data_IF_766267015334
#
_entry.id   IF_766267015334
#
_cell.length_a   1.000
_cell.length_b   1.000
_cell.length_c   1.000
_cell.angle_alpha   90.00
_cell.angle_beta   90.00
_cell.angle_gamma   90.00
#
_symmetry.space_group_name_H-M   'P 1'
#
loop_
_entity.id
_entity.type
_entity.pdbx_description
1 polymer ?
#
# COMPACT_ATOMS: atom_id res chain seq x y z
N UNK A 1 -2.14 -12.63 8.12
CA UNK A 1 -2.70 -11.70 7.66
C UNK A 1 -3.43 -10.62 9.46
N UNK A 2 -3.17 -10.64 10.29
CA UNK A 2 -3.88 -10.34 11.58
C UNK A 2 -2.96 -9.16 11.76
N UNK A 3 -1.93 -9.64 11.44
CA UNK A 3 -0.97 -8.17 12.31
C UNK A 3 -0.58 -7.05 11.57
N UNK A 4 -1.27 -7.49 10.57
CA UNK A 4 -1.09 -6.06 9.36
C UNK A 4 -2.48 -5.54 9.15
N UNK A 5 -3.67 -6.34 9.52
CA UNK A 5 -4.95 -5.42 10.06
C UNK A 5 -4.93 -5.24 11.14
N UNK A 6 -4.11 -5.56 12.00
CA UNK A 6 -3.96 -4.27 13.18
C UNK A 6 -3.16 -3.31 13.22
N UNK A 7 -2.19 -3.32 12.47
CA UNK A 7 -0.90 -2.28 12.23
C UNK A 7 -2.23 -1.05 11.11
N UNK A 8 -2.87 -1.65 10.34
CA UNK A 8 -3.79 -0.80 9.15
C UNK A 8 -4.35 0.08 10.66
N UNK A 9 -5.38 -0.69 11.13
CA UNK A 9 -6.30 0.23 12.05
C UNK A 9 -6.19 1.23 13.00
N UNK A 10 -4.45 0.71 13.18
CA UNK A 10 -3.79 1.85 14.48
C UNK A 10 -3.45 2.78 13.95
N UNK A 11 -2.83 2.73 12.54
CA UNK A 11 -2.34 3.99 11.78
C UNK A 11 -3.24 4.86 11.43
N UNK A 12 -4.18 4.04 10.54
CA UNK A 12 -5.56 5.27 10.51
C UNK A 12 -6.37 5.45 11.75
N UNK A 13 -6.19 5.11 12.87
CA UNK A 13 -6.95 5.78 14.29
C UNK A 13 -6.10 6.93 14.33
N UNK A 14 -4.43 6.59 14.98
CA UNK A 14 -3.56 7.55 14.84
C UNK A 14 -3.46 8.80 14.17
N UNK A 15 -3.64 8.62 12.84
CA UNK A 15 -4.08 9.89 11.74
C UNK A 15 -5.06 10.09 11.81
N UNK A 16 -6.07 10.40 12.62
CA UNK A 16 -7.76 10.43 12.77
C UNK A 16 -8.02 10.46 10.94
N UNK A 17 -7.58 9.17 10.61
CA UNK A 17 -7.96 9.12 8.84
C UNK A 17 -8.72 8.51 9.18
N UNK A 18 -10.17 7.77 8.48
CA UNK A 18 -10.93 6.97 8.26
C UNK A 18 -10.56 6.52 7.01
N UNK A 19 -11.05 5.35 6.88
CA UNK A 19 -10.56 4.55 5.21
C UNK A 19 -11.66 5.29 4.22
N UNK A 20 -11.99 5.79 4.05
CA UNK A 20 -13.06 6.55 2.92
C UNK A 20 -12.07 7.57 2.35
N UNK A 21 -11.48 7.94 3.28
CA UNK A 21 -10.38 9.24 2.88
C UNK A 21 -8.84 9.39 2.44
N UNK A 22 -8.79 7.83 2.33
CA UNK A 22 -7.84 7.60 1.87
C UNK A 22 -7.21 7.46 0.28
N UNK A 23 -6.25 7.89 -0.25
CA UNK A 23 -6.65 7.76 -1.64
C UNK A 23 -5.47 7.11 -2.79
N UNK A 24 -4.28 6.48 -2.08
CA UNK A 24 -3.46 5.98 -2.22
C UNK A 24 -3.43 4.65 -1.30
N UNK A 25 -3.15 3.74 -1.97
CA UNK A 25 -2.58 2.48 -1.33
C UNK A 25 -1.02 1.83 -1.35
N UNK A 26 -0.48 1.48 -0.48
CA UNK A 26 0.53 1.27 -1.09
C UNK A 26 0.95 -0.25 -0.21
N UNK A 27 0.79 -1.41 -0.94
CA UNK A 27 0.77 -2.61 -0.02
C UNK A 27 2.24 -3.29 -0.22
N UNK A 28 2.74 -3.87 0.77
CA UNK A 28 4.21 -4.28 -0.05
C UNK A 28 4.45 -5.69 -0.73
N UNK A 29 3.46 -6.40 -0.95
CA UNK A 29 3.72 -7.30 -2.15
C UNK A 29 5.01 -7.80 -2.25
N UNK A 30 5.20 -9.25 -1.85
CA UNK A 30 6.60 -9.84 -1.53
C UNK A 30 6.36 -10.12 -2.75
N UNK A 31 5.86 -10.85 -3.85
CA UNK A 31 6.04 -11.68 -5.09
C UNK A 31 5.61 -12.98 -4.22
N UNK A 32 5.87 -13.52 -3.27
CA UNK A 32 5.17 -15.12 -2.80
C UNK A 32 3.50 -14.79 -2.15
N UNK A 33 3.44 -15.70 -2.60
CA UNK A 33 1.89 -15.93 -3.02
C UNK A 33 0.99 -16.08 -1.38
N UNK A 34 1.85 -16.77 -0.39
CA UNK A 34 1.11 -17.18 1.06
C UNK A 34 0.96 -15.84 1.66
N UNK A 35 2.00 -14.99 1.48
CA UNK A 35 2.44 -13.83 2.15
C UNK A 35 1.39 -12.27 1.00
N UNK A 36 0.90 -12.82 0.24
CA UNK A 36 0.53 -11.59 -0.55
C UNK A 36 -0.84 -11.96 -0.17
N UNK A 37 -1.69 -13.04 -0.07
CA UNK A 37 -2.89 -13.88 0.06
C UNK A 37 -3.13 -13.05 1.30
N UNK A 38 -2.37 -13.33 2.85
CA UNK A 38 -2.37 -12.81 3.81
C UNK A 38 -2.67 -11.40 3.73
N UNK A 39 -1.84 -10.92 3.19
CA UNK A 39 -2.15 -9.33 3.31
C UNK A 39 -2.95 -8.61 2.71
N UNK A 40 -3.62 -9.40 1.40
CA UNK A 40 -4.80 -8.88 1.03
C UNK A 40 -5.91 -9.16 1.69
N UNK A 41 -5.94 -10.41 2.34
CA UNK A 41 -7.08 -10.61 3.46
C UNK A 41 -7.27 -9.56 4.47
N UNK A 42 -6.16 -9.10 4.94
CA UNK A 42 -5.82 -7.56 6.09
C UNK A 42 -6.15 -6.46 5.57
N UNK A 43 -6.15 -6.29 4.03
CA UNK A 43 -6.34 -4.96 3.47
C UNK A 43 -7.71 -5.10 2.93
N UNK A 44 -8.51 -6.23 2.74
CA UNK A 44 -9.78 -6.31 2.37
C UNK A 44 -10.60 -6.45 3.65
N UNK A 45 -10.24 -6.83 4.71
CA UNK A 45 -10.84 -6.67 6.18
C UNK A 45 -11.27 -5.17 6.97
N UNK A 46 -9.38 -4.28 6.27
CA UNK A 46 -9.89 -3.14 6.90
C UNK A 46 -10.71 -1.73 6.03
N UNK A 47 -10.24 -1.95 4.32
CA UNK A 47 -10.68 -1.29 3.78
C UNK A 47 -12.63 -2.21 2.92
N UNK A 48 -13.01 -3.07 3.23
CA UNK A 48 -14.00 -3.51 2.25
C UNK A 48 -14.05 -3.81 0.78
N UNK A 49 -15.29 -2.76 0.49
CA UNK A 49 -15.56 -2.57 -0.48
C UNK A 49 -14.37 -1.34 -1.39
N UNK A 50 -14.05 -0.61 -0.59
CA UNK A 50 -13.45 0.85 -0.99
C UNK A 50 -11.80 0.00 -1.67
N UNK A 51 -11.45 -1.03 -1.26
CA UNK A 51 -10.03 -1.33 -1.89
C UNK A 51 -9.75 -1.71 -3.24
N UNK A 52 -11.24 -1.97 -3.77
CA UNK A 52 -11.19 -2.14 -5.52
C UNK A 52 -11.59 -0.48 -6.16
N UNK A 53 -11.82 0.35 -5.30
CA UNK A 53 -11.46 2.16 -6.08
C UNK A 53 -10.39 2.36 -5.10
N UNK A 54 -9.91 2.52 -4.75
CA UNK A 54 -8.48 3.41 -4.69
C UNK A 54 -7.49 2.91 -5.28
N UNK A 55 -6.75 3.83 -5.93
CA UNK A 55 -5.43 2.94 -6.33
C UNK A 55 -4.50 2.79 -5.59
N UNK A 56 -3.94 1.61 -6.27
CA UNK A 56 -2.46 1.29 -5.52
C UNK A 56 -1.52 1.30 -6.20
N UNK A 57 -0.30 1.28 -5.66
CA UNK A 57 0.78 1.14 -6.29
C UNK A 57 2.20 -0.03 -5.05
N UNK A 58 3.12 -0.47 -5.93
CA UNK A 58 3.92 -1.35 -5.32
C UNK A 58 5.44 -1.31 -6.30
N UNK A 59 6.25 -1.04 -5.28
CA UNK A 59 7.78 -1.29 -5.52
C UNK A 59 8.43 -2.36 -6.48
N UNK A 60 7.72 -3.16 -5.71
CA UNK A 60 8.51 -5.00 -5.50
C UNK A 60 8.60 -5.48 -7.00
N UNK A 61 7.77 -4.80 -8.19
CA UNK A 61 8.07 -5.50 -9.36
C UNK A 61 10.00 -4.65 -9.88
N UNK A 62 10.00 -3.42 -9.45
CA UNK A 62 11.09 -2.50 -9.88
C UNK A 62 12.34 -2.84 -9.30
N UNK A 63 12.11 -3.49 -8.01
CA UNK A 63 13.36 -3.24 -7.27
C UNK A 63 13.57 -4.74 -6.32
N UNK A 64 12.30 -5.24 -6.15
CA UNK A 64 12.46 -6.42 -5.67
C UNK A 64 12.19 -6.08 -4.03
N UNK A 65 12.38 -7.02 -2.93
CA UNK A 65 12.28 -7.18 -1.45
C UNK A 65 14.46 -6.47 -1.14
N UNK A 66 14.51 -5.38 -1.07
CA UNK A 66 15.55 -4.93 0.02
C UNK A 66 16.01 -5.39 1.20
N UNK A 67 15.12 -6.15 2.10
CA UNK A 67 15.22 -7.11 3.29
C UNK A 67 14.85 -5.59 4.11
N UNK A 68 15.55 -5.13 5.43
CA UNK A 68 15.28 -3.88 6.18
C UNK A 68 14.94 -2.55 5.50
N UNK A 69 15.85 -2.16 4.29
CA UNK A 69 15.37 -1.14 3.67
C UNK A 69 14.33 -0.95 2.86
N UNK A 70 13.38 -1.74 2.80
CA UNK A 70 12.25 -2.05 2.41
C UNK A 70 11.17 -0.78 2.37
N UNK A 71 10.46 -1.08 3.51
CA UNK A 71 9.75 -0.40 3.77
C UNK A 71 9.98 1.55 3.98
N UNK A 72 11.54 1.95 4.05
CA UNK A 72 11.95 3.07 3.66
C UNK A 72 11.76 3.35 2.35
N UNK A 73 11.85 2.49 1.50
CA UNK A 73 12.18 2.62 0.07
C UNK A 73 10.06 3.07 -0.92
N UNK A 74 9.57 1.93 -0.08
CA UNK A 74 8.09 1.92 -0.37
C UNK A 74 7.72 3.40 0.64
N UNK A 75 7.86 3.63 1.20
CA UNK A 75 7.79 5.26 2.06
C UNK A 75 7.72 6.48 0.95
N UNK A 76 9.43 6.50 1.00
CA UNK A 76 9.57 7.45 0.06
C UNK A 76 9.54 7.50 -1.27
N UNK A 77 8.83 6.28 -1.56
CA UNK A 77 8.33 6.23 -2.88
C UNK A 77 6.41 6.72 -2.81
N UNK A 78 6.24 6.38 -1.66
CA UNK A 78 4.44 6.37 -1.49
C UNK A 78 5.01 8.44 -0.90
N UNK A 79 5.65 9.18 -0.48
CA UNK A 79 5.68 10.82 -0.45
C UNK A 79 5.50 11.70 -1.57
N UNK A 80 7.05 10.44 -2.37
CA UNK A 80 7.09 11.21 -3.67
C UNK A 80 5.39 11.26 -4.73
N UNK A 81 5.02 10.26 -4.78
CA UNK A 81 3.66 10.24 -5.26
C UNK A 81 2.45 10.97 -4.45
N UNK A 82 2.30 11.41 -3.75
CA UNK A 82 1.72 12.41 -3.04
C UNK A 82 2.06 14.07 -3.34
N UNK A 83 3.49 13.87 -3.34
CA UNK A 83 4.26 15.33 -3.61
C UNK A 83 3.75 15.91 -5.15
N UNK A 84 3.86 15.15 -6.19
CA UNK A 84 3.83 15.32 -7.23
C UNK A 84 2.29 15.04 -7.81
N UNK A 85 1.22 14.40 -6.83
CA UNK A 85 0.14 14.24 -7.34
C UNK A 85 0.02 12.86 -8.54
N UNK A 86 1.15 12.04 -8.59
CA UNK A 86 1.10 11.40 -9.98
C UNK A 86 1.68 9.68 -9.27
N UNK A 87 1.06 8.81 -9.31
CA UNK A 87 0.81 7.69 -9.41
C UNK A 87 2.08 6.58 -10.37
N UNK A 88 2.96 6.13 -9.93
CA UNK A 88 4.00 5.25 -10.81
C UNK A 88 2.91 3.93 -11.17
N UNK A 89 3.24 2.64 -12.19
CA UNK A 89 3.23 2.29 -12.78
C UNK A 89 3.60 1.17 -11.71
N UNK A 90 2.90 0.27 -11.18
CA UNK A 90 3.36 -1.09 -10.80
C UNK A 90 3.76 -1.88 -11.42
N UNK A 91 5.37 -2.57 -11.79
CA UNK A 91 5.22 -3.39 -12.74
C UNK A 91 5.32 -4.67 -12.60
N UNK A 92 5.14 -5.94 -13.32
CA UNK A 92 4.67 -7.08 -13.31
C UNK A 92 3.50 -7.54 -12.38
N UNK A 93 2.32 -6.39 -12.10
CA UNK A 93 1.15 -6.56 -12.16
C UNK A 93 0.02 -6.79 -13.34
N UNK A 94 0.24 -7.14 -14.11
CA UNK A 94 -0.99 -7.67 -15.77
C UNK A 94 -1.28 -8.31 -15.00
N UNK A 95 -1.23 -9.61 -14.25
CA UNK A 95 -2.18 -10.15 -14.00
C UNK A 95 -2.42 -10.94 -12.27
N UNK A 96 -2.61 -9.73 -11.97
CA UNK A 96 -3.13 -9.76 -10.20
C UNK A 96 -3.75 -10.76 -9.75
N UNK A 97 -3.48 -11.11 -8.40
CA UNK A 97 -4.32 -12.14 -8.01
C UNK A 97 -5.88 -11.65 -7.73
N UNK A 98 -6.49 -12.51 -8.49
CA UNK A 98 -8.32 -11.86 -8.30
C UNK A 98 -8.78 -11.99 -6.72
N UNK A 99 -8.54 -12.42 -5.60
CA UNK A 99 -8.98 -12.30 -4.03
C UNK A 99 -7.79 -11.06 -3.71
N UNK A 100 -7.01 -10.43 -4.22
CA UNK A 100 -6.44 -9.66 -3.86
C UNK A 100 -7.56 -8.13 -3.71
N UNK A 101 -7.89 -8.18 -4.69
CA UNK A 101 -8.65 -6.74 -5.25
C UNK A 101 -8.14 -5.23 -5.12
N UNK A 102 -6.59 -5.74 -5.42
CA UNK A 102 -6.05 -4.01 -5.38
C UNK A 102 -6.55 -4.08 -7.10
N UNK A 103 -6.64 -2.57 -6.93
CA UNK A 103 -6.44 -1.54 -8.16
C UNK A 103 -4.94 -1.09 -8.40
N UNK A 104 -3.95 -2.02 -8.83
CA UNK A 104 -2.38 -1.17 -9.30
C UNK A 104 -3.14 -0.36 -10.50
N UNK A 105 -2.10 0.54 -10.56
CA UNK A 105 -1.87 1.29 -11.93
C UNK A 105 -0.78 0.43 -12.33
N UNK A 106 -1.48 0.35 -13.88
CA UNK A 106 0.02 -0.24 -14.80
C UNK A 106 -0.15 0.76 -15.77
N UNK A 107 1.13 -0.17 -16.80
CA UNK A 107 1.66 0.72 -18.06
C UNK A 107 1.88 1.91 -17.36
N UNK A 108 1.14 3.06 -17.64
CA UNK A 108 1.61 4.75 -18.04
C UNK A 108 1.53 5.38 -16.42
N UNK A 109 2.06 6.09 -15.65
CA UNK A 109 2.08 6.95 -14.75
C UNK A 109 0.27 7.61 -14.33
N UNK A 110 -0.02 7.33 -13.25
CA UNK A 110 -1.07 7.86 -13.44
C UNK A 110 -1.51 9.32 -12.39
N UNK A 111 -1.94 10.28 -12.81
CA UNK A 111 -2.18 11.31 -12.70
C UNK A 111 -3.02 11.23 -11.58
N UNK A 112 -3.74 11.66 -10.33
CA UNK A 112 -4.62 11.71 -9.12
C UNK A 112 -4.44 12.67 -7.92
N UNK A 113 -4.87 13.35 -7.65
CA UNK A 113 -4.84 14.38 -6.49
C UNK A 113 -4.87 13.62 -5.29
N UNK A 114 -4.04 13.43 -4.70
CA UNK A 114 -3.25 12.39 -3.85
C UNK A 114 -3.28 13.13 -2.19
N UNK A 115 -4.09 13.00 -0.85
CA UNK A 115 -3.78 13.78 0.14
C UNK A 115 -3.53 12.69 1.14
N UNK A 116 -4.05 11.51 1.22
CA UNK A 116 -3.82 10.42 2.29
C UNK A 116 -3.04 9.26 1.59
N UNK A 117 -2.19 8.32 2.37
CA UNK A 117 -1.52 7.17 1.34
C UNK A 117 -1.52 6.32 2.94
N UNK A 118 -1.49 5.61 2.22
CA UNK A 118 -1.59 4.33 3.31
C UNK A 118 -0.37 3.47 3.17
N UNK A 119 0.95 3.11 3.71
CA UNK A 119 1.86 1.87 3.13
C UNK A 119 2.06 1.04 4.31
N UNK A 120 2.44 0.07 4.19
CA UNK A 120 2.76 -1.41 5.22
C UNK A 120 3.84 -1.92 4.69
N UNK A 121 4.66 -2.59 5.75
CA UNK A 121 5.54 -3.11 5.67
C UNK A 121 5.71 -4.01 7.02
N UNK A 122 6.40 -5.29 6.79
CA UNK A 122 6.46 -6.11 7.77
C UNK A 122 7.71 -7.11 7.26
N UNK A 123 7.79 -7.66 8.54
CA UNK A 123 9.11 -8.91 8.08
C UNK A 123 8.41 -9.97 7.80
N UNK A 124 8.98 -10.45 7.42
CA UNK A 124 8.66 -12.07 6.21
C UNK A 124 9.32 -13.70 6.86
N UNK A 125 10.18 -13.47 8.40
CA UNK A 125 10.35 -14.49 9.24
C UNK A 125 9.90 -13.51 10.86
N UNK A 126 9.05 -12.94 11.02
CA UNK A 126 9.13 -12.57 12.35
C UNK A 126 7.82 -11.91 12.54
N UNK A 127 6.77 -11.56 12.61
CA UNK A 127 5.50 -11.11 13.75
C UNK A 127 5.97 -9.23 13.28
N UNK A 128 6.93 -8.46 13.16
CA UNK A 128 6.71 -7.66 12.65
C UNK A 128 6.07 -7.13 11.51
N UNK A 129 5.23 -6.24 11.72
CA UNK A 129 4.52 -5.25 11.11
C UNK A 129 4.67 -3.62 11.36
N UNK A 130 4.73 -2.42 10.30
CA UNK A 130 4.29 -1.41 10.31
C UNK A 130 3.14 -0.93 9.14
N UNK A 131 2.36 0.10 9.78
CA UNK A 131 2.16 0.67 8.70
C UNK A 131 1.73 2.52 8.94
N UNK A 132 1.56 2.92 7.93
CA UNK A 132 2.20 4.64 7.95
C UNK A 132 1.23 5.02 7.30
N UNK A 133 0.21 6.16 7.77
CA UNK A 133 -0.83 6.94 6.97
C UNK A 133 0.33 8.44 6.97
N UNK A 134 0.36 8.69 5.20
CA UNK A 134 0.78 9.92 5.30
C UNK A 134 0.11 11.01 4.29
N UNK A 135 -0.07 11.59 5.14
CA UNK A 135 -1.08 13.37 4.64
C UNK A 135 -0.05 14.17 4.32
N UNK A 136 -0.76 15.08 2.72
CA UNK A 136 -0.12 16.01 2.63
C UNK A 136 -0.76 16.83 3.43
N UNK A 137 0.59 18.14 4.10
CA UNK A 137 0.21 19.36 4.47
C UNK A 137 0.03 20.10 3.56
N UNK A 138 -1.30 21.09 3.17
CA UNK A 138 -1.28 22.15 2.44
C UNK A 138 -0.98 23.53 3.17
N UNK A 139 -0.10 23.88 2.69
CA UNK A 139 0.32 25.18 3.23
C UNK A 139 -0.79 26.15 2.80
#
# INVERSE_FOLDING_TARGET
GRAIAIALRKALADAETPADRVDLLAPFGTGTRNYDAAEAAAWNEVFGSRLSEIPAMTTRGAIGVNGAGTGAIDFAATVTALARNTIPPSLNTSNPDPASRFRFVQDDPKDARITHAVTVSYALAGGQTAALVVRKVEE
#
